data_IF_532852591911
#
_entry.id   IF_532852591911
#
_cell.length_a   1.000
_cell.length_b   1.000
_cell.length_c   1.000
_cell.angle_alpha   90.00
_cell.angle_beta   90.00
_cell.angle_gamma   90.00
#
_symmetry.space_group_name_H-M   'P 1'
#
loop_
_entity.id
_entity.type
_entity.pdbx_description
1 polymer ?
#
# COMPACT_ATOMS: atom_id res chain seq x y z
N UNK A 1 -26.34 18.98 16.20
CA UNK A 1 -25.15 19.80 15.77
C UNK A 1 -25.26 19.43 14.51
N UNK A 2 -24.85 19.89 13.21
CA UNK A 2 -24.95 19.11 12.08
C UNK A 2 -23.35 19.22 11.86
N UNK A 3 -23.43 18.40 10.62
CA UNK A 3 -22.10 17.50 9.87
C UNK A 3 -21.11 19.04 9.78
N UNK A 4 -21.40 20.12 9.87
CA UNK A 4 -20.57 21.10 8.73
C UNK A 4 -20.03 21.24 10.39
N UNK A 5 -20.72 21.77 11.51
CA UNK A 5 -20.54 22.62 13.38
C UNK A 5 -19.12 21.15 13.53
N UNK A 6 -19.64 19.97 13.34
CA UNK A 6 -18.62 19.06 13.70
C UNK A 6 -17.01 18.97 12.58
N UNK A 7 -17.32 19.16 11.69
CA UNK A 7 -15.90 19.29 10.86
C UNK A 7 -15.18 20.46 11.30
N UNK A 8 -15.82 21.63 11.77
CA UNK A 8 -15.52 22.85 12.02
C UNK A 8 -14.44 22.61 13.47
N UNK A 9 -15.41 21.87 14.30
CA UNK A 9 -14.96 22.16 15.70
C UNK A 9 -13.55 20.95 15.92
N UNK A 10 -13.59 19.88 15.09
CA UNK A 10 -12.24 19.26 14.98
C UNK A 10 -11.40 19.87 14.10
N UNK A 11 -11.56 20.57 13.19
CA UNK A 11 -10.55 21.28 12.43
C UNK A 11 -9.82 22.41 13.60
N UNK A 12 -10.72 22.78 14.27
CA UNK A 12 -10.11 23.75 15.69
C UNK A 12 -9.19 23.02 16.53
N UNK A 13 -9.48 22.21 16.90
CA UNK A 13 -8.99 21.19 18.12
C UNK A 13 -7.77 20.66 17.44
N UNK A 14 -7.42 20.21 16.30
CA UNK A 14 -6.26 20.05 15.92
C UNK A 14 -5.64 21.04 15.47
N UNK A 15 -5.69 22.05 15.10
CA UNK A 15 -4.80 22.93 15.51
C UNK A 15 -4.17 23.79 16.81
N UNK A 16 -4.44 23.26 17.46
CA UNK A 16 -4.45 23.58 19.17
C UNK A 16 -3.52 22.28 19.80
N UNK A 17 -4.17 21.16 19.29
CA UNK A 17 -3.60 19.89 20.29
C UNK A 17 -2.35 19.52 20.34
N UNK A 18 -1.79 19.33 21.37
CA UNK A 18 -0.24 18.83 21.27
C UNK A 18 -0.13 17.57 20.73
N UNK A 19 0.85 17.59 20.55
CA UNK A 19 2.09 16.12 19.54
C UNK A 19 1.45 15.15 19.83
N UNK A 20 1.56 14.31 21.28
CA UNK A 20 0.78 12.98 21.76
C UNK A 20 -0.52 12.65 21.82
N UNK A 21 -1.30 13.85 21.72
CA UNK A 21 -2.97 13.99 21.18
C UNK A 21 -2.80 14.04 19.66
N UNK A 22 -2.11 14.70 19.10
CA UNK A 22 -2.43 14.63 17.73
C UNK A 22 -2.01 13.04 16.82
N UNK A 23 -0.52 12.46 17.80
CA UNK A 23 0.04 10.85 17.34
C UNK A 23 -1.12 9.59 18.21
N UNK A 24 -1.74 9.87 19.02
CA UNK A 24 -3.01 9.25 19.62
C UNK A 24 -4.10 8.81 18.45
N UNK A 25 -4.97 10.31 18.36
CA UNK A 25 -5.54 10.49 17.10
C UNK A 25 -5.30 9.75 16.04
N UNK A 26 -4.22 10.34 15.23
CA UNK A 26 -3.85 9.89 14.21
C UNK A 26 -3.34 8.19 14.34
N UNK A 27 -2.70 7.43 15.24
CA UNK A 27 -2.64 6.12 14.91
C UNK A 27 -4.48 5.06 15.33
N UNK A 28 -5.14 5.90 16.23
CA UNK A 28 -6.58 5.44 16.40
C UNK A 28 -7.15 5.36 14.94
N UNK A 29 -6.53 6.48 13.75
CA UNK A 29 -7.42 6.65 12.82
C UNK A 29 -6.77 6.26 11.45
N UNK A 30 -5.34 5.81 11.59
CA UNK A 30 -4.45 5.55 10.45
C UNK A 30 -4.23 4.52 9.41
N UNK A 31 -5.39 3.51 9.82
CA UNK A 31 -6.10 2.83 8.34
C UNK A 31 -6.91 3.42 7.95
N UNK A 32 -7.89 4.51 8.29
CA UNK A 32 -8.81 5.55 8.03
C UNK A 32 -8.24 6.32 6.83
N UNK A 33 -7.01 6.90 7.39
CA UNK A 33 -6.64 8.52 7.06
C UNK A 33 -5.66 8.30 6.12
N UNK A 34 -4.96 6.94 5.90
CA UNK A 34 -3.93 6.73 5.58
C UNK A 34 -4.42 5.50 4.36
N UNK A 35 -5.69 5.45 4.31
CA UNK A 35 -6.28 4.76 3.12
C UNK A 35 -5.24 5.02 1.83
N UNK A 36 -4.53 4.04 2.08
CA UNK A 36 -3.46 3.21 1.10
C UNK A 36 -3.72 2.68 -0.22
N UNK A 37 -4.57 3.03 -0.99
CA UNK A 37 -5.03 2.59 -1.94
C UNK A 37 -5.21 1.26 -1.85
N UNK A 38 -6.87 0.39 -1.36
CA UNK A 38 -7.35 -0.48 -0.90
C UNK A 38 -7.14 -1.20 -2.38
N UNK A 39 -6.21 -1.41 -2.70
CA UNK A 39 -5.78 -2.75 -3.82
C UNK A 39 -6.47 -3.71 -4.33
N UNK A 40 -7.06 -4.24 -2.78
CA UNK A 40 -7.80 -5.71 -2.85
C UNK A 40 -9.37 -4.76 -3.20
N UNK A 41 -9.86 -3.82 -3.17
CA UNK A 41 -10.61 -3.58 -3.61
C UNK A 41 -10.88 -3.42 -5.06
N UNK A 42 -9.84 -3.26 -6.20
CA UNK A 42 -9.29 -3.24 -7.05
C UNK A 42 -10.08 -4.58 -8.06
N UNK A 43 -11.38 -4.74 -8.52
CA UNK A 43 -11.67 -6.22 -9.01
C UNK A 43 -10.52 -6.30 -9.88
N UNK A 44 -9.86 -5.86 -11.09
CA UNK A 44 -9.40 -6.21 -11.83
C UNK A 44 -8.04 -6.12 -11.65
N UNK A 45 -7.13 -5.84 -10.25
CA UNK A 45 -6.18 -6.55 -9.75
C UNK A 45 -6.58 -7.46 -8.94
N UNK A 46 -7.52 -7.32 -8.61
CA UNK A 46 -7.46 -8.64 -7.63
C UNK A 46 -8.13 -10.09 -8.56
N UNK A 47 -8.72 -9.91 -9.80
CA UNK A 47 -8.87 -10.71 -10.53
C UNK A 47 -7.28 -11.36 -11.40
N UNK A 48 -6.67 -10.46 -11.55
CA UNK A 48 -5.14 -10.85 -12.11
C UNK A 48 -4.47 -11.60 -11.67
N UNK A 49 -4.52 -11.36 -10.17
CA UNK A 49 -3.89 -12.18 -9.08
C UNK A 49 -4.30 -13.62 -9.00
N UNK A 50 -5.84 -13.35 -9.15
CA UNK A 50 -6.16 -15.07 -9.07
C UNK A 50 -5.50 -15.79 -10.18
N UNK A 51 -6.08 -15.14 -11.57
CA UNK A 51 -5.34 -15.35 -12.45
C UNK A 51 -4.05 -16.49 -12.57
N UNK A 52 -3.03 -15.27 -11.72
CA UNK A 52 -1.64 -15.68 -12.00
C UNK A 52 -1.33 -17.16 -10.62
N UNK A 53 -2.16 -16.99 -9.94
CA UNK A 53 -2.44 -18.31 -8.66
C UNK A 53 -2.64 -19.39 -9.08
N UNK A 54 -3.74 -19.31 -10.77
CA UNK A 54 -4.26 -20.63 -10.76
C UNK A 54 -3.67 -21.11 -11.73
N UNK A 55 -3.15 -20.55 -12.81
CA UNK A 55 -1.87 -20.52 -13.92
C UNK A 55 -0.73 -21.39 -13.02
N UNK A 56 -0.55 -20.95 -11.52
CA UNK A 56 0.80 -21.73 -10.89
C UNK A 56 0.39 -22.67 -10.19
N UNK A 57 -1.06 -23.05 -9.66
CA UNK A 57 -1.00 -24.38 -9.33
C UNK A 57 -1.21 -25.37 -10.54
N UNK A 58 -1.84 -24.42 -11.49
CA UNK A 58 -1.70 -25.69 -13.06
C UNK A 58 -0.66 -26.21 -13.33
N UNK A 59 0.46 -25.59 -12.79
CA UNK A 59 1.99 -25.71 -13.61
C UNK A 59 2.59 -24.99 -14.37
N UNK A 60 1.44 -24.30 -14.70
CA UNK A 60 1.33 -23.00 -15.80
C UNK A 60 2.28 -22.04 -15.55
N UNK A 61 2.82 -21.28 -14.96
CA UNK A 61 3.13 -20.11 -14.09
C UNK A 61 4.47 -20.72 -13.81
N UNK A 62 5.37 -19.88 -14.54
CA UNK A 62 6.96 -19.44 -14.00
C UNK A 62 7.56 -18.91 -12.44
N UNK A 63 7.70 -19.53 -11.93
CA UNK A 63 8.20 -19.45 -10.64
C UNK A 63 9.82 -19.47 -10.96
N UNK A 64 10.47 -18.46 -10.38
CA UNK A 64 12.27 -18.24 -10.03
C UNK A 64 12.21 -18.19 -8.72
N UNK A 65 13.59 -19.20 -8.45
CA UNK A 65 13.81 -18.93 -7.29
C UNK A 65 14.48 -17.76 -7.09
N UNK A 66 14.84 -17.29 -5.41
CA UNK A 66 14.91 -16.50 -5.14
C UNK A 66 16.95 -16.27 -5.41
N UNK A 67 17.96 -17.34 -6.32
CA UNK A 67 18.92 -16.75 -6.51
C UNK A 67 18.56 -16.29 -8.04
N UNK A 68 18.17 -17.07 -9.04
CA UNK A 68 18.21 -16.42 -10.16
C UNK A 68 17.47 -15.32 -10.15
N UNK A 69 16.02 -14.45 -9.43
CA UNK A 69 16.25 -13.53 -8.83
C UNK A 69 16.92 -12.76 -8.60
N UNK A 70 18.05 -12.75 -8.16
CA UNK A 70 19.21 -11.64 -7.43
C UNK A 70 20.14 -11.86 -8.65
N UNK A 71 20.46 -12.79 -9.23
CA UNK A 71 21.20 -12.77 -10.38
C UNK A 71 20.54 -12.13 -11.66
N UNK A 72 19.23 -12.57 -11.80
CA UNK A 72 18.90 -10.67 -12.77
C UNK A 72 18.90 -9.72 -11.83
N UNK A 73 18.51 -9.41 -11.27
CA UNK A 73 18.80 -8.04 -10.49
C UNK A 73 20.35 -7.25 -10.74
N UNK A 74 21.23 -8.49 -10.68
CA UNK A 74 22.32 -8.28 -10.17
C UNK A 74 22.89 -7.63 -11.84
N UNK A 75 22.11 -8.45 -13.20
CA UNK A 75 22.48 -7.60 -13.93
C UNK A 75 22.02 -6.28 -14.47
N UNK A 76 20.75 -6.38 -14.32
CA UNK A 76 20.08 -4.53 -14.67
C UNK A 76 20.95 -4.01 -13.98
N UNK A 77 21.74 -4.21 -12.71
CA UNK A 77 22.21 -3.15 -11.86
C UNK A 77 23.88 -2.68 -12.82
N UNK A 78 24.04 -3.48 -13.40
CA UNK A 78 25.73 -3.65 -13.81
C UNK A 78 25.15 -2.85 -15.41
N UNK A 79 24.24 -3.30 -15.91
CA UNK A 79 23.76 -2.79 -17.80
C UNK A 79 23.42 -1.31 -17.42
N UNK A 80 22.96 -0.70 -16.27
CA UNK A 80 22.17 0.62 -16.07
C UNK A 80 23.44 1.47 -15.72
N UNK A 81 24.88 0.63 -14.98
CA UNK A 81 25.98 1.58 -14.67
C UNK A 81 27.19 1.62 -15.57
N UNK A 82 27.08 0.94 -16.76
CA UNK A 82 27.56 0.72 -17.99
C UNK A 82 27.32 2.14 -19.47
N UNK A 83 25.66 2.61 -19.36
CA UNK A 83 25.03 3.66 -19.92
C UNK A 83 25.37 4.93 -18.85
#
# INVERSE_FOLDING_TARGET
MSSAALREKLQGYIRVADEKKLKAIYHLLESEIEEKGEWWQDKNFVKELDKRYEQWEKGKGSAYTIDETKAYIGRLKKDKAEK
#
